data_IF_318019588992
#
_entry.id   IF_318019588992
#
_cell.length_a   1.000
_cell.length_b   1.000
_cell.length_c   1.000
_cell.angle_alpha   90.00
_cell.angle_beta   90.00
_cell.angle_gamma   90.00
#
_symmetry.space_group_name_H-M   'P 1'
#
loop_
_entity.id
_entity.type
_entity.pdbx_description
1 polymer ?
#
# COMPACT_ATOMS: atom_id res chain seq x y z
N UNK A 1 2.04 23.97 1.45
CA UNK A 1 0.94 22.63 1.13
C UNK A 1 2.04 21.32 1.13
N UNK A 2 1.95 20.08 1.45
CA UNK A 2 2.39 19.08 1.10
C UNK A 2 2.15 17.79 0.17
N UNK A 3 2.74 17.86 -0.72
CA UNK A 3 2.26 16.64 -1.57
C UNK A 3 2.80 15.22 -1.16
N UNK A 4 1.80 14.36 -1.20
CA UNK A 4 2.31 13.27 -0.83
C UNK A 4 1.58 12.21 -1.66
N UNK A 5 2.32 10.93 -2.71
CA UNK A 5 1.71 9.96 -3.27
C UNK A 5 1.89 8.71 -2.93
N UNK A 6 0.67 7.83 -2.87
CA UNK A 6 0.38 6.58 -2.05
C UNK A 6 0.17 6.18 -2.83
N UNK A 7 0.69 4.36 -3.30
CA UNK A 7 0.44 3.21 -4.11
C UNK A 7 0.65 2.10 -3.52
N UNK A 8 -0.01 1.07 -3.82
CA UNK A 8 0.63 -0.32 -3.28
C UNK A 8 1.41 -0.66 -3.73
N UNK A 9 2.30 -1.69 -2.96
CA UNK A 9 3.34 -2.52 -3.09
C UNK A 9 3.31 -4.29 -3.08
N UNK A 10 3.51 -5.16 -3.75
CA UNK A 10 3.55 -6.37 -2.87
C UNK A 10 4.55 -7.01 -2.96
N UNK A 11 4.55 -7.64 -1.27
CA UNK A 11 6.09 -7.40 -1.00
C UNK A 11 6.70 -8.75 -1.32
N UNK A 12 8.24 -8.97 -2.34
CA UNK A 12 8.90 -9.88 -2.82
C UNK A 12 8.73 -11.35 -1.89
N UNK A 13 8.70 -12.49 -1.97
CA UNK A 13 8.76 -13.45 -1.77
C UNK A 13 10.56 -13.82 -1.19
N UNK A 14 10.71 -14.20 -0.05
CA UNK A 14 12.17 -14.24 0.36
C UNK A 14 12.62 -15.76 0.14
N UNK A 15 11.58 -16.73 -0.33
CA UNK A 15 11.76 -18.28 0.34
C UNK A 15 11.38 -18.79 -1.01
N UNK A 16 12.44 -19.84 -2.16
CA UNK A 16 12.00 -20.68 -2.81
C UNK A 16 10.76 -21.54 -2.97
N UNK A 17 10.04 -21.84 -3.81
CA UNK A 17 8.78 -23.07 -3.88
C UNK A 17 9.49 -24.27 -3.35
N UNK A 18 9.08 -24.75 -2.34
CA UNK A 18 9.21 -26.32 -2.23
C UNK A 18 8.42 -26.94 -3.45
N UNK A 19 9.46 -28.44 -3.81
CA UNK A 19 9.00 -29.03 -4.43
C UNK A 19 7.42 -29.58 -5.64
N UNK A 20 6.86 -29.65 -4.38
CA UNK A 20 5.30 -30.27 -4.47
C UNK A 20 4.50 -28.71 -5.17
N UNK A 21 4.55 -27.50 -4.86
CA UNK A 21 4.26 -26.45 -5.03
C UNK A 21 4.84 -26.08 -6.58
N UNK A 22 5.82 -26.63 -7.53
CA UNK A 22 6.62 -26.27 -8.38
C UNK A 22 5.96 -25.61 -9.09
N UNK A 23 4.68 -26.96 -9.10
CA UNK A 23 3.87 -26.93 -10.77
C UNK A 23 2.46 -26.14 -10.62
N UNK A 24 2.28 -25.48 -9.65
CA UNK A 24 1.85 -24.18 -9.31
C UNK A 24 1.40 -22.89 -9.76
N UNK A 25 1.00 -22.81 -10.42
CA UNK A 25 1.33 -20.86 -11.13
C UNK A 25 1.46 -19.84 -9.56
N UNK A 26 0.26 -20.14 -9.31
CA UNK A 26 0.08 -19.27 -7.74
C UNK A 26 1.79 -19.08 -7.05
N UNK A 27 2.05 -17.81 -6.68
CA UNK A 27 3.00 -17.48 -5.63
C UNK A 27 3.01 -17.51 -4.21
N UNK A 28 3.86 -17.76 -3.48
CA UNK A 28 3.46 -16.99 -2.47
C UNK A 28 3.25 -15.75 -2.04
N UNK A 29 2.17 -14.90 -1.55
CA UNK A 29 1.99 -13.82 -1.23
C UNK A 29 2.36 -13.71 0.52
N UNK A 30 3.72 -13.08 0.74
CA UNK A 30 3.99 -12.83 1.68
C UNK A 30 3.95 -11.63 2.82
N UNK A 31 2.88 -10.52 2.03
CA UNK A 31 2.32 -9.25 2.12
C UNK A 31 2.05 -8.55 1.66
N UNK A 32 1.92 -7.46 1.50
CA UNK A 32 1.54 -5.71 0.97
C UNK A 32 1.83 -4.42 1.87
N UNK A 33 2.33 -3.54 1.10
CA UNK A 33 2.53 -2.62 1.64
C UNK A 33 1.59 -0.93 1.15
N UNK A 34 1.32 -0.24 1.69
CA UNK A 34 0.87 1.07 1.08
C UNK A 34 2.41 2.01 1.31
N UNK A 35 3.21 2.28 0.80
CA UNK A 35 4.20 3.35 0.60
C UNK A 35 4.24 4.74 -0.05
N UNK A 36 4.09 5.29 1.05
CA UNK A 36 4.14 7.29 0.56
C UNK A 36 5.09 8.24 -0.09
N UNK A 37 5.45 8.51 -0.84
CA UNK A 37 6.35 9.19 -1.42
C UNK A 37 5.98 10.36 -1.39
N UNK A 38 7.80 11.24 -0.80
CA UNK A 38 7.30 12.64 -0.50
C UNK A 38 7.98 13.27 -1.94
N UNK A 39 7.23 13.98 -3.42
CA UNK A 39 8.06 14.42 -4.20
C UNK A 39 9.13 14.91 -4.40
N UNK A 40 8.64 16.34 -3.26
CA UNK A 40 10.30 16.92 -2.80
C UNK A 40 11.20 16.71 -2.26
N UNK A 41 11.21 15.46 -1.53
CA UNK A 41 12.46 14.81 -0.75
C UNK A 41 12.58 13.67 -2.13
N UNK A 42 12.29 13.27 -2.61
CA UNK A 42 12.51 11.99 -3.74
C UNK A 42 12.40 11.02 -3.23
N UNK A 43 11.93 10.85 -2.06
CA UNK A 43 12.25 9.56 -1.33
C UNK A 43 10.64 8.94 -0.68
N UNK A 44 10.70 8.03 -0.70
CA UNK A 44 9.73 7.10 0.61
C UNK A 44 9.42 7.83 2.13
N UNK A 45 8.31 8.35 2.28
CA UNK A 45 8.30 9.10 3.96
C UNK A 45 7.61 8.62 5.15
N UNK A 46 6.96 7.19 4.21
CA UNK A 46 6.05 6.51 4.90
C UNK A 46 6.04 5.26 4.76
N UNK A 47 5.20 4.48 5.40
CA UNK A 47 5.05 2.78 4.96
C UNK A 47 4.20 2.58 5.71
N UNK A 48 2.80 1.35 5.32
CA UNK A 48 1.79 1.04 6.42
C UNK A 48 2.35 -0.44 5.56
N UNK A 49 2.53 -1.40 6.48
CA UNK A 49 2.58 -2.73 6.19
C UNK A 49 1.46 -3.89 6.35
N UNK A 50 1.31 -4.80 5.46
CA UNK A 50 0.30 -5.70 5.76
C UNK A 50 0.60 -7.41 5.28
N UNK A 51 0.69 -8.17 6.67
CA UNK A 51 0.89 -9.37 6.35
C UNK A 51 0.17 -10.28 5.56
N UNK A 52 -1.41 -9.68 5.49
CA UNK A 52 -2.16 -10.80 4.35
C UNK A 52 -1.76 -10.62 3.13
N UNK A 53 -0.85 -10.79 2.10
CA UNK A 53 -0.71 -10.88 1.08
C UNK A 53 -2.10 -11.12 0.19
N UNK A 54 -3.21 -11.83 0.79
CA UNK A 54 -4.68 -11.87 -0.15
C UNK A 54 -5.40 -10.23 0.35
N UNK A 55 -5.52 -9.67 1.60
CA UNK A 55 -6.00 -8.79 1.38
C UNK A 55 -5.44 -7.46 0.30
N UNK A 56 -6.88 -6.58 0.35
CA UNK A 56 -6.84 -5.39 -0.11
C UNK A 56 -6.13 -4.77 -0.03
N UNK A 57 -5.44 -4.14 -0.42
CA UNK A 57 -4.29 -2.67 0.03
C UNK A 57 -5.24 -1.64 0.24
N UNK A 58 -6.75 -1.53 0.10
CA UNK A 58 -7.79 -0.73 0.39
C UNK A 58 -8.17 -1.16 2.15
N UNK A 59 -7.33 -2.13 2.66
CA UNK A 59 -7.73 -2.32 3.97
C UNK A 59 -7.00 -1.33 5.22
N UNK A 60 -5.68 -1.03 4.47
CA UNK A 60 -5.21 -0.22 4.98
C UNK A 60 -5.45 1.66 5.30
N UNK A 61 -6.45 1.99 4.35
CA UNK A 61 -7.08 3.17 3.88
C UNK A 61 -7.71 3.82 5.43
N UNK A 62 -7.92 3.14 6.47
CA UNK A 62 -8.18 3.22 7.80
C UNK A 62 -7.07 4.27 8.25
N UNK A 63 -5.96 3.63 8.19
CA UNK A 63 -4.93 3.69 9.15
C UNK A 63 -4.22 5.17 8.09
N UNK A 64 -4.21 5.22 7.19
CA UNK A 64 -3.13 6.60 6.21
C UNK A 64 -4.35 7.45 6.63
N UNK A 65 -6.00 7.41 6.73
CA UNK A 65 -7.04 8.60 7.08
C UNK A 65 -6.39 8.91 8.52
N UNK A 66 -5.96 8.47 9.65
CA UNK A 66 -5.43 8.68 10.86
C UNK A 66 -4.14 9.78 10.60
N UNK A 67 -3.36 9.61 9.71
CA UNK A 67 -2.31 10.41 9.58
C UNK A 67 -2.09 11.48 8.62
N UNK A 68 -3.50 12.09 8.26
CA UNK A 68 -3.41 12.75 7.21
C UNK A 68 -3.80 13.91 8.14
N UNK A 69 -2.81 15.43 7.56
CA UNK A 69 -3.02 16.42 8.40
C UNK A 69 -3.54 17.81 7.56
N UNK A 70 -3.90 18.67 8.12
CA UNK A 70 -4.28 19.87 7.02
C UNK A 70 -3.28 20.52 6.36
N UNK A 71 -3.41 20.81 5.04
CA UNK A 71 -2.62 21.06 3.83
C UNK A 71 -1.74 19.89 3.50
N UNK A 72 -1.80 18.75 3.49
CA UNK A 72 -1.24 17.60 2.93
C UNK A 72 -2.61 17.50 1.86
N UNK A 73 -1.81 17.20 1.05
CA UNK A 73 -2.63 16.37 -0.74
C UNK A 73 -1.84 15.64 -0.87
N UNK A 74 -2.66 14.94 -1.04
CA UNK A 74 -2.73 13.08 -1.47
C UNK A 74 -3.15 12.89 -2.69
N UNK A 75 -2.43 11.71 -3.57
CA UNK A 75 -2.43 11.61 -4.46
C UNK A 75 -2.14 10.13 -4.78
N UNK A 76 -3.51 9.20 -5.01
CA UNK A 76 -3.30 7.72 -5.39
C UNK A 76 -3.75 7.54 -6.87
N UNK A 77 -3.88 6.12 -7.14
CA UNK A 77 -4.76 5.72 -8.43
C UNK A 77 -6.30 6.07 -8.00
N UNK A 78 -6.99 5.31 -8.86
CA UNK A 78 -8.29 5.33 -8.92
C UNK A 78 -9.01 4.19 -8.15
N UNK A 79 -8.19 2.88 -7.64
CA UNK A 79 -8.24 1.95 -6.75
C UNK A 79 -8.46 2.58 -5.27
N UNK A 80 -7.87 3.63 -4.58
CA UNK A 80 -8.22 4.37 -3.73
C UNK A 80 -9.24 5.21 -3.75
N UNK A 81 -9.52 5.92 -4.36
CA UNK A 81 -10.94 6.32 -4.44
C UNK A 81 -12.21 5.91 -4.27
N UNK A 82 -12.47 5.30 -2.68
CA UNK A 82 -13.82 4.83 -1.94
C UNK A 82 -14.11 5.88 -1.40
N UNK A 83 -15.65 5.59 -1.60
CA UNK A 83 -16.59 6.87 -0.71
C UNK A 83 -15.81 6.90 1.06
N UNK A 84 -15.77 5.81 1.81
CA UNK A 84 -15.49 5.94 3.24
C UNK A 84 -13.98 6.67 3.29
N UNK A 85 -12.95 6.85 2.38
CA UNK A 85 -11.75 7.14 2.46
C UNK A 85 -11.65 8.81 1.65
N UNK A 86 -12.77 9.02 1.03
CA UNK A 86 -12.22 9.93 -0.13
C UNK A 86 -13.33 10.80 1.13
N UNK A 87 -14.05 11.07 1.52
CA UNK A 87 -15.14 11.33 2.87
C UNK A 87 -14.54 11.58 4.02
N UNK A 88 -13.56 11.19 3.98
CA UNK A 88 -13.29 11.04 5.67
C UNK A 88 -12.04 11.93 5.72
N UNK A 89 -11.16 12.23 4.47
CA UNK A 89 -10.33 13.60 4.52
C UNK A 89 -10.82 15.02 4.47
#
# INVERSE_FOLDING_TARGET
MRIKLFDGNCIEKSQHRIEELRFISSGPLPGKSLVVYGPVLRMLIDIFPCEDGHAQERSLLKTVLLTIEKSDGWIADRNFCTVNFTCGI
#
